data_IF_208512341878
#
_entry.id   IF_208512341878
#
_cell.length_a   1.000
_cell.length_b   1.000
_cell.length_c   1.000
_cell.angle_alpha   90.00
_cell.angle_beta   90.00
_cell.angle_gamma   90.00
#
_symmetry.space_group_name_H-M   'P 1'
#
loop_
_entity.id
_entity.type
_entity.pdbx_description
1 polymer ?
#
# COMPACT_ATOMS: atom_id res chain seq x y z
N UNK A 1 -12.14 -11.47 -12.77
CA UNK A 1 -11.04 -11.92 -12.47
C UNK A 1 -10.95 -11.03 -11.23
N UNK A 2 -11.23 -11.52 -9.63
CA UNK A 2 -10.78 -10.79 -8.38
C UNK A 2 -9.57 -10.66 -7.94
N UNK A 3 -8.84 -9.57 -7.32
CA UNK A 3 -7.47 -9.17 -7.45
C UNK A 3 -7.48 -9.65 -6.05
N UNK A 4 -6.44 -10.85 -5.77
CA UNK A 4 -6.39 -11.00 -4.34
C UNK A 4 -5.16 -10.11 -3.31
N UNK A 5 -5.85 -9.74 -2.53
CA UNK A 5 -5.80 -8.52 -1.39
C UNK A 5 -4.70 -8.81 -0.60
N UNK A 6 -3.82 -10.19 -0.60
CA UNK A 6 -2.95 -10.88 0.05
C UNK A 6 -1.74 -10.53 -0.33
N UNK A 7 -1.60 -10.16 -1.96
CA UNK A 7 -0.03 -10.00 -2.35
C UNK A 7 0.69 -8.68 -1.23
N UNK A 8 1.72 -9.16 -1.17
CA UNK A 8 2.68 -7.91 -1.14
C UNK A 8 2.57 -6.71 -2.18
N UNK A 9 2.88 -5.58 -1.21
CA UNK A 9 2.68 -4.05 -2.05
C UNK A 9 4.30 -3.17 -1.44
N UNK A 10 4.89 -2.68 -2.20
CA UNK A 10 6.25 -2.00 -2.06
C UNK A 10 5.66 -0.30 -2.42
N UNK A 11 5.92 0.68 -1.77
CA UNK A 11 5.62 2.15 -1.98
C UNK A 11 6.88 2.88 -1.90
N UNK A 12 7.55 2.77 -2.93
CA UNK A 12 8.70 3.46 -2.66
C UNK A 12 8.28 5.10 -3.56
N UNK A 13 8.97 6.13 -2.79
CA UNK A 13 8.74 7.01 -3.16
C UNK A 13 9.87 8.05 -2.23
N UNK A 14 10.23 9.77 -2.43
CA UNK A 14 11.05 10.34 -1.33
C UNK A 14 10.39 11.07 -0.19
N UNK A 15 8.91 10.89 -0.62
CA UNK A 15 7.88 12.24 0.42
C UNK A 15 7.47 10.92 1.15
N UNK A 16 8.26 11.08 2.33
CA UNK A 16 7.34 10.64 3.18
C UNK A 16 5.57 10.22 3.59
N UNK A 17 5.49 11.72 3.34
CA UNK A 17 3.86 12.20 3.39
C UNK A 17 2.91 11.17 2.24
N UNK A 18 3.61 11.24 1.15
CA UNK A 18 2.94 10.57 0.57
C UNK A 18 2.56 8.82 0.39
N UNK A 19 3.72 8.62 0.76
CA UNK A 19 4.14 7.47 1.31
C UNK A 19 3.03 7.09 2.46
N UNK A 20 3.01 7.61 3.48
CA UNK A 20 1.46 7.43 4.09
C UNK A 20 0.61 7.52 4.16
N UNK A 21 -0.09 8.63 3.34
CA UNK A 21 -1.26 8.98 2.19
C UNK A 21 -1.37 7.55 1.36
N UNK A 22 -0.89 6.60 0.92
CA UNK A 22 -1.20 5.79 -0.32
C UNK A 22 -1.44 4.61 0.66
N UNK A 23 -0.19 4.04 2.07
CA UNK A 23 -0.34 2.63 2.41
C UNK A 23 -1.55 3.09 2.98
N UNK A 24 -2.24 4.33 3.34
CA UNK A 24 -3.73 3.88 4.11
C UNK A 24 -5.11 3.89 3.63
N UNK A 25 -4.58 4.27 2.16
CA UNK A 25 -5.29 4.32 1.06
C UNK A 25 -5.74 3.04 1.14
N UNK A 26 -4.60 2.28 0.46
CA UNK A 26 -4.41 0.62 0.19
C UNK A 26 -4.96 -0.04 1.52
N UNK A 27 -5.28 0.38 2.47
CA UNK A 27 -5.19 -0.35 3.89
C UNK A 27 -7.01 0.01 3.67
N UNK A 28 -7.81 1.02 3.21
CA UNK A 28 -8.73 0.64 3.17
C UNK A 28 -9.61 0.56 1.94
N UNK A 29 -8.96 -0.06 0.97
CA UNK A 29 -9.52 -0.93 0.00
C UNK A 29 -9.06 -2.25 0.15
N UNK A 30 -8.63 -2.92 1.33
CA UNK A 30 -8.55 -4.45 1.86
C UNK A 30 -7.14 -4.67 1.55
N UNK A 31 -5.91 -3.99 1.49
CA UNK A 31 -4.53 -4.37 1.05
C UNK A 31 -3.92 -4.75 2.44
N UNK A 32 -3.55 -5.83 2.80
CA UNK A 32 -3.06 -6.26 4.17
C UNK A 32 -1.24 -5.94 4.12
N UNK A 33 -0.97 -6.31 3.40
CA UNK A 33 0.55 -6.72 3.51
C UNK A 33 1.19 -5.38 2.46
N UNK A 34 1.43 -4.29 3.12
CA UNK A 34 1.77 -2.95 2.28
C UNK A 34 3.31 -2.58 3.17
N UNK A 35 4.65 -2.32 2.33
CA UNK A 35 5.42 -2.18 3.00
C UNK A 35 5.97 -0.45 2.21
N UNK A 36 7.33 0.05 2.74
CA UNK A 36 7.01 1.47 2.54
C UNK A 36 8.69 1.33 2.54
N UNK A 37 10.00 1.48 1.23
CA UNK A 37 11.23 1.93 1.40
C UNK A 37 11.45 3.31 0.52
#
# INVERSE_FOLDING_TARGET
MSLDLSIPVLVVDDYQTMIRILRNLLKQIGFKDVDDA
#
